data_IF_332801382547
#
_entry.id   IF_332801382547
#
_cell.length_a   1.000
_cell.length_b   1.000
_cell.length_c   1.000
_cell.angle_alpha   90.00
_cell.angle_beta   90.00
_cell.angle_gamma   90.00
#
_symmetry.space_group_name_H-M   'P 1'
#
loop_
_entity.id
_entity.type
_entity.pdbx_description
1 polymer ?
#
# COMPACT_ATOMS: atom_id res chain seq x y z
N UNK A 1 -13.05 -18.44 -2.07
CA UNK A 1 -13.03 -16.96 -2.36
C UNK A 1 -11.54 -16.96 -1.65
N UNK A 2 -10.35 -16.01 -2.59
CA UNK A 2 -9.17 -15.54 -1.80
C UNK A 2 -10.03 -14.27 -1.27
N UNK A 3 -9.45 -13.78 -0.20
CA UNK A 3 -8.86 -12.25 0.41
C UNK A 3 -9.15 -11.35 -0.21
N UNK A 4 -8.63 -11.47 -1.33
CA UNK A 4 -8.85 -9.73 -2.86
C UNK A 4 -10.05 -10.01 -2.91
N UNK A 5 -10.92 -11.38 -3.27
CA UNK A 5 -12.01 -11.19 -3.83
C UNK A 5 -13.18 -10.63 -2.93
N UNK A 6 -12.99 -10.98 -1.16
CA UNK A 6 -13.85 -10.60 -0.40
C UNK A 6 -13.53 -8.87 -0.03
N UNK A 7 -12.43 -8.52 -0.19
CA UNK A 7 -12.53 -7.10 0.13
C UNK A 7 -12.84 -6.30 -1.45
N UNK A 8 -12.81 -6.63 -2.64
CA UNK A 8 -13.63 -6.26 -3.52
C UNK A 8 -14.92 -6.66 -3.74
N UNK A 9 -15.11 -7.59 -3.23
CA UNK A 9 -17.03 -7.53 -3.12
C UNK A 9 -17.18 -6.71 -1.55
N UNK A 10 -16.74 -5.87 -0.97
CA UNK A 10 -16.99 -5.16 0.27
C UNK A 10 -17.12 -5.75 1.71
N UNK A 11 -16.58 -7.30 1.48
CA UNK A 11 -17.00 -8.22 2.48
C UNK A 11 -16.13 -8.03 3.56
N UNK A 12 -14.56 -7.65 3.36
CA UNK A 12 -13.48 -7.30 4.05
C UNK A 12 -13.16 -5.87 4.41
N UNK A 13 -13.18 -5.47 5.32
CA UNK A 13 -12.48 -4.50 6.16
C UNK A 13 -11.31 -3.81 5.44
N UNK A 14 -11.73 -2.48 4.82
CA UNK A 14 -10.15 -2.24 4.25
C UNK A 14 -9.05 -1.75 5.37
N UNK A 15 -8.02 -1.93 5.21
CA UNK A 15 -6.65 -1.57 6.01
C UNK A 15 -5.62 -1.97 5.50
N UNK A 16 -4.81 -2.31 6.02
CA UNK A 16 -3.23 -2.60 5.85
C UNK A 16 -2.75 -4.38 5.98
N UNK A 17 -2.66 -4.78 4.93
CA UNK A 17 -2.37 -6.36 4.83
C UNK A 17 -1.20 -7.07 4.70
N UNK A 18 -0.63 -7.77 4.77
CA UNK A 18 0.43 -8.81 4.71
C UNK A 18 0.07 -9.48 3.58
N UNK A 19 0.57 -9.76 2.71
CA UNK A 19 0.18 -11.53 1.63
C UNK A 19 1.24 -11.90 1.11
N UNK A 20 2.34 -12.99 1.86
CA UNK A 20 3.25 -13.51 1.88
C UNK A 20 3.43 -14.19 0.35
N UNK A 21 2.55 -15.29 0.71
CA UNK A 21 2.50 -15.76 -0.93
C UNK A 21 2.02 -15.24 -2.27
N UNK A 22 1.87 -13.77 -1.87
CA UNK A 22 0.98 -12.84 -3.08
C UNK A 22 1.25 -14.11 -4.60
N UNK A 23 -0.26 -13.70 -5.15
CA UNK A 23 0.18 -13.99 -6.83
C UNK A 23 0.97 -13.44 -7.70
N UNK A 24 1.27 -13.32 -9.13
CA UNK A 24 2.07 -12.23 -9.53
C UNK A 24 1.45 -10.98 -9.48
N UNK A 25 1.93 -9.75 -9.76
CA UNK A 25 0.97 -8.06 -10.07
C UNK A 25 0.50 -8.28 -10.76
N UNK A 26 0.53 -8.80 -12.00
CA UNK A 26 -0.33 -9.02 -13.19
C UNK A 26 -1.52 -9.31 -13.20
N UNK A 27 -1.35 -10.33 -12.71
CA UNK A 27 -2.63 -11.07 -11.98
C UNK A 27 -3.38 -10.42 -11.32
N UNK A 28 -2.77 -9.73 -9.83
CA UNK A 28 -4.24 -9.38 -9.01
C UNK A 28 -4.31 -7.70 -9.78
N UNK A 29 -3.47 -6.97 -10.44
CA UNK A 29 -3.88 -5.74 -11.12
C UNK A 29 -5.26 -6.32 -11.59
N UNK A 30 -4.90 -7.23 -13.29
CA UNK A 30 -6.47 -7.62 -14.04
C UNK A 30 -7.77 -7.93 -13.48
N UNK A 31 -7.67 -8.57 -11.92
CA UNK A 31 -8.60 -8.84 -10.96
C UNK A 31 -9.56 -7.10 -10.61
N UNK A 32 -8.78 -6.90 -9.67
CA UNK A 32 -8.32 -5.32 -9.27
C UNK A 32 -9.35 -4.24 -10.78
N UNK A 33 -8.55 -4.42 -11.62
CA UNK A 33 -9.08 -3.48 -12.36
C UNK A 33 -10.56 -4.05 -12.92
N UNK A 34 -10.97 -4.97 -13.18
CA UNK A 34 -11.90 -6.04 -13.88
C UNK A 34 -13.07 -5.46 -12.25
N UNK A 35 -12.49 -5.58 -11.19
CA UNK A 35 -14.09 -4.95 -9.97
C UNK A 35 -14.64 -3.57 -10.68
N UNK A 36 -13.43 -2.84 -11.34
CA UNK A 36 -13.50 -1.43 -11.12
C UNK A 36 -12.91 -1.08 -10.28
N UNK A 37 -12.06 -1.08 -9.21
CA UNK A 37 -11.46 -0.73 -8.27
C UNK A 37 -9.86 0.27 -9.10
N UNK A 38 -9.11 0.95 -8.38
CA UNK A 38 -8.41 1.60 -8.65
C UNK A 38 -6.97 0.59 -8.49
N UNK A 39 -6.22 0.21 -9.38
CA UNK A 39 -4.87 -0.79 -8.49
C UNK A 39 -3.55 0.59 -8.72
N UNK A 40 -2.97 0.34 -7.60
CA UNK A 40 -1.83 1.20 -7.35
C UNK A 40 -0.27 0.30 -6.99
N UNK A 41 0.59 0.28 -8.22
CA UNK A 41 1.61 -0.80 -8.04
C UNK A 41 3.04 0.65 -7.17
N UNK A 42 3.12 0.32 -5.82
CA UNK A 42 4.15 0.64 -5.36
C UNK A 42 5.29 -0.41 -5.36
N UNK A 43 6.30 -0.48 -6.12
CA UNK A 43 7.93 -0.80 -6.40
C UNK A 43 8.53 -0.34 -5.05
N UNK A 44 9.00 -0.83 -4.27
CA UNK A 44 10.20 -0.37 -3.19
C UNK A 44 11.91 -1.14 -3.65
N UNK A 45 11.76 -2.15 -4.68
CA UNK A 45 12.79 -3.26 -4.26
C UNK A 45 14.41 -2.42 -4.57
N UNK A 46 14.26 -1.40 -4.79
CA UNK A 46 15.51 -0.49 -4.88
C UNK A 46 15.85 0.56 -3.86
N UNK A 47 14.59 0.72 -2.78
CA UNK A 47 14.56 1.62 -2.18
C UNK A 47 15.35 0.74 -0.71
N UNK A 48 16.31 1.79 -0.04
CA UNK A 48 16.83 1.51 1.59
C UNK A 48 16.77 2.37 2.23
N UNK A 49 16.15 3.45 1.90
CA UNK A 49 16.43 4.52 3.37
C UNK A 49 14.71 5.21 3.38
N UNK A 50 14.66 6.01 4.20
CA UNK A 50 13.27 6.81 4.33
C UNK A 50 12.94 7.34 2.99
N UNK A 51 13.78 8.46 2.56
CA UNK A 51 13.49 9.44 1.47
C UNK A 51 14.11 8.76 0.22
N UNK A 52 14.01 7.76 -0.08
CA UNK A 52 13.38 7.21 -1.47
C UNK A 52 11.94 6.41 -1.28
N UNK A 53 11.72 5.94 0.32
CA UNK A 53 10.46 5.32 0.41
C UNK A 53 9.42 6.76 -0.18
N UNK A 54 9.32 7.46 0.54
CA UNK A 54 8.77 8.82 0.52
C UNK A 54 8.37 9.54 -1.08
N UNK A 55 9.88 9.62 -1.45
CA UNK A 55 9.76 9.69 -3.01
C UNK A 55 9.33 8.69 -3.91
N UNK A 56 9.26 7.62 -3.64
CA UNK A 56 8.79 6.02 -4.28
C UNK A 56 7.31 6.30 -3.99
N UNK A 57 6.53 6.88 -2.91
CA UNK A 57 5.09 6.72 -2.85
C UNK A 57 5.00 7.90 -3.65
N UNK A 58 5.41 9.10 -3.43
CA UNK A 58 4.81 10.66 -4.07
C UNK A 58 4.86 10.02 -5.89
N UNK A 59 5.77 9.43 -6.14
CA UNK A 59 6.02 8.92 -7.58
C UNK A 59 4.97 8.38 -8.21
N UNK A 60 5.14 7.16 -7.38
CA UNK A 60 3.52 6.14 -7.65
C UNK A 60 2.21 6.85 -7.43
N UNK A 61 1.93 7.57 -6.84
CA UNK A 61 0.46 8.73 -6.44
C UNK A 61 0.65 10.15 -7.71
N UNK A 62 1.70 10.11 -8.26
CA UNK A 62 1.91 10.85 -9.02
C UNK A 62 1.99 12.33 -8.43
N UNK A 63 2.41 12.46 -7.42
CA UNK A 63 2.32 13.56 -6.73
C UNK A 63 3.90 14.17 -7.22
N UNK A 64 4.33 15.55 -7.23
CA UNK A 64 5.71 16.33 -7.22
C UNK A 64 6.74 15.42 -6.19
N UNK A 65 8.04 15.42 -6.68
CA UNK A 65 8.55 14.41 -5.61
C UNK A 65 9.99 16.10 -4.93
N UNK A 66 9.43 17.07 -4.64
CA UNK A 66 9.61 17.63 -3.84
C UNK A 66 8.67 18.33 -2.76
N UNK A 67 7.31 17.87 -3.06
CA UNK A 67 6.43 18.01 -2.25
C UNK A 67 6.36 17.19 -0.21
N UNK A 68 7.04 16.53 -0.55
CA UNK A 68 6.68 15.80 0.89
C UNK A 68 8.21 14.61 1.46
N UNK A 69 9.40 15.71 1.52
CA UNK A 69 10.26 14.44 2.07
C UNK A 69 9.86 13.86 3.79
N UNK A 70 8.85 14.30 4.72
CA UNK A 70 8.55 13.78 6.16
C UNK A 70 6.95 13.30 6.10
N UNK A 71 7.37 12.29 6.80
CA UNK A 71 6.08 11.98 7.07
C UNK A 71 4.63 12.52 7.43
N UNK A 72 5.14 13.98 7.64
CA UNK A 72 3.39 14.66 7.81
C UNK A 72 3.11 14.65 6.33
N UNK A 73 3.87 15.14 5.10
CA UNK A 73 3.70 15.13 4.06
C UNK A 73 2.98 14.45 3.46
N UNK A 74 3.75 13.12 3.78
CA UNK A 74 2.75 11.86 3.08
C UNK A 74 1.39 11.74 3.78
N UNK A 75 1.56 11.60 4.70
CA UNK A 75 -0.41 11.42 5.23
C UNK A 75 -0.81 12.88 4.34
N UNK A 76 -0.75 13.56 4.17
CA UNK A 76 -1.32 14.47 3.51
C UNK A 76 -1.60 14.12 2.06
N UNK A 77 -0.37 13.90 1.16
CA UNK A 77 -0.95 13.15 0.24
C UNK A 77 -1.96 11.84 0.14
N UNK A 78 -1.33 10.92 1.08
CA UNK A 78 -2.51 9.87 1.01
C UNK A 78 -3.78 10.19 1.41
N UNK A 79 -4.08 11.38 1.87
CA UNK A 79 -5.42 11.86 2.23
C UNK A 79 -6.07 11.64 1.28
N UNK A 80 -5.72 12.52 -0.17
CA UNK A 80 -6.25 12.90 -0.95
C UNK A 80 -6.37 11.40 -2.05
N UNK A 81 -5.93 10.21 -1.68
CA UNK A 81 -5.96 8.94 -2.15
C UNK A 81 -7.48 8.63 -2.82
N UNK A 82 -8.26 8.29 -3.46
CA UNK A 82 -9.54 8.08 -4.10
C UNK A 82 -10.33 7.76 -4.95
N UNK A 83 -11.07 6.73 -5.16
CA UNK A 83 -11.36 5.99 -6.32
C UNK A 83 -12.38 5.77 -5.98
N UNK A 84 -13.94 5.53 -7.02
CA UNK A 84 -14.89 5.31 -6.85
C UNK A 84 -15.40 4.18 -5.93
N UNK A 85 -14.59 3.23 -6.84
CA UNK A 85 -14.70 1.85 -6.01
C UNK A 85 -13.97 1.79 -4.48
N UNK A 86 -13.10 2.39 -4.63
CA UNK A 86 -11.70 2.37 -3.46
C UNK A 86 -10.52 1.82 -4.59
N UNK A 87 -9.64 1.70 -3.94
CA UNK A 87 -8.32 1.51 -4.29
C UNK A 87 -7.56 0.44 -3.60
N UNK A 88 -6.70 -0.61 -4.33
CA UNK A 88 -5.57 -1.50 -3.76
C UNK A 88 -4.63 -0.83 -4.08
N UNK A 89 -3.33 -0.73 -3.03
CA UNK A 89 -2.34 0.06 -3.32
C UNK A 89 -1.25 -1.63 -2.94
N UNK A 90 -1.23 -1.86 -3.58
CA UNK A 90 0.32 -3.03 -3.92
C UNK A 90 1.60 -2.51 -3.65
N UNK A 91 1.91 -3.08 -2.16
CA UNK A 91 3.28 -2.46 -1.65
C UNK A 91 4.29 -4.13 -2.33
N UNK A 92 5.00 -4.01 -3.02
CA UNK A 92 6.06 -4.64 -3.14
C UNK A 92 7.66 -4.44 -3.02
N UNK A 93 8.39 -5.36 -2.89
CA UNK A 93 10.13 -4.92 -3.10
C UNK A 93 10.09 -4.49 -1.61
N UNK A 94 9.49 -4.38 -0.51
CA UNK A 94 9.64 -3.85 0.58
C UNK A 94 10.64 -4.56 1.66
N UNK A 95 10.99 -5.74 1.43
CA UNK A 95 11.30 -6.50 2.67
C UNK A 95 12.86 -6.00 2.77
N UNK A 96 14.09 -5.46 2.02
CA UNK A 96 15.03 -5.06 1.59
C UNK A 96 15.34 -3.22 2.63
N UNK A 97 13.95 -2.83 2.27
CA UNK A 97 13.90 -1.80 3.13
C UNK A 97 13.90 -2.06 4.79
N UNK A 98 12.53 -2.69 4.65
CA UNK A 98 12.38 -3.30 6.35
C UNK A 98 13.56 -3.92 7.10
N UNK A 99 14.61 -4.35 6.35
CA UNK A 99 15.49 -4.88 6.89
C UNK A 99 16.45 -4.32 6.96
N UNK A 100 16.82 -2.68 6.44
CA UNK A 100 18.11 -2.01 6.05
C UNK A 100 17.46 -0.51 7.08
N UNK A 101 16.22 -0.56 7.43
CA UNK A 101 15.46 0.57 7.90
C UNK A 101 13.87 -0.04 8.48
N UNK A 102 13.89 -0.55 9.58
CA UNK A 102 12.55 -0.70 9.98
C UNK A 102 11.62 0.15 10.41
N UNK A 103 12.20 1.35 10.93
CA UNK A 103 11.38 2.27 11.63
C UNK A 103 10.91 3.32 10.13
N UNK A 104 11.33 3.17 9.17
CA UNK A 104 10.74 3.88 8.10
C UNK A 104 9.47 3.22 7.49
N UNK A 105 9.45 1.16 7.97
CA UNK A 105 8.90 0.69 7.18
C UNK A 105 7.56 0.76 7.79
N UNK A 106 8.17 0.84 9.46
CA UNK A 106 6.74 0.68 10.60
C UNK A 106 5.93 2.09 10.73
N UNK A 107 6.52 3.38 10.02
CA UNK A 107 6.08 4.70 9.83
C UNK A 107 4.98 4.42 8.87
N UNK A 108 5.42 4.15 7.84
CA UNK A 108 4.88 4.11 6.21
C UNK A 108 3.59 2.98 6.84
N UNK A 109 3.74 2.49 7.02
CA UNK A 109 2.61 1.11 7.88
C UNK A 109 1.65 1.57 8.52
N UNK A 110 2.02 2.61 9.58
CA UNK A 110 1.09 3.61 10.44
C UNK A 110 0.48 4.58 9.72
N UNK A 111 0.77 5.23 8.84
CA UNK A 111 0.26 6.04 7.84
C UNK A 111 -0.53 5.57 6.73
N UNK A 112 -0.08 4.68 6.38
CA UNK A 112 -1.11 3.70 5.78
C UNK A 112 -2.53 3.24 6.22
N UNK A 113 -2.10 2.21 7.58
CA UNK A 113 -3.03 1.93 8.69
C UNK A 113 -4.16 3.47 9.07
N UNK A 114 -3.50 4.84 9.36
CA UNK A 114 -4.13 5.69 9.40
C UNK A 114 -5.55 6.20 8.35
N UNK A 115 -4.64 6.15 6.94
CA UNK A 115 -5.62 6.75 6.26
C UNK A 115 -7.19 5.76 5.33
N UNK A 116 -6.40 4.34 5.60
CA UNK A 116 -7.04 2.88 5.22
C UNK A 116 -8.43 3.28 6.36
N UNK A 117 -7.80 3.83 7.45
CA UNK A 117 -9.01 3.80 8.79
C UNK A 117 -10.49 5.19 8.64
N UNK A 118 -9.46 5.94 7.68
CA UNK A 118 -10.68 7.01 7.19
C UNK A 118 -10.90 7.15 5.92
N UNK A 119 -12.63 7.03 5.77
CA UNK A 119 -13.54 6.48 4.92
C UNK A 119 -13.75 7.79 3.92
N UNK A 120 -13.80 9.28 4.70
CA UNK A 120 -14.79 10.54 3.94
C UNK A 120 -13.63 10.25 2.79
N UNK A 121 -13.14 9.75 2.34
CA UNK A 121 -12.04 10.28 1.17
C UNK A 121 -12.00 8.98 0.07
N UNK A 122 -12.57 8.18 0.46
CA UNK A 122 -12.75 6.72 -0.48
C UNK A 122 -12.01 5.46 0.33
N UNK A 123 -12.27 4.52 0.18
CA UNK A 123 -11.44 2.95 0.47
C UNK A 123 -10.18 2.90 -0.10
N UNK A 124 -9.46 2.88 0.95
CA UNK A 124 -8.28 2.65 0.41
C UNK A 124 -7.31 1.08 1.39
N UNK A 125 -7.14 0.19 0.57
CA UNK A 125 -6.14 -0.62 1.38
C UNK A 125 -5.44 -1.25 0.55
N UNK A 126 -3.84 -1.61 1.32
CA UNK A 126 -2.39 -1.78 1.33
C UNK A 126 -2.40 -2.99 1.45
N UNK A 127 -2.01 -3.56 0.39
CA UNK A 127 -1.52 -5.06 0.42
C UNK A 127 0.51 -4.89 0.42
N UNK A 128 0.79 -5.51 1.67
CA UNK A 128 2.52 -5.83 1.74
C UNK A 128 2.26 -6.79 1.08
N UNK A 129 3.18 -7.29 -0.33
CA UNK A 129 2.94 -8.61 -1.52
C UNK A 129 4.40 -9.41 -0.95
N UNK A 130 4.22 -10.04 -0.57
CA UNK A 130 5.82 -11.23 -0.80
C UNK A 130 6.58 -11.47 0.59
N UNK A 131 7.42 -12.24 0.20
CA UNK A 131 8.17 -12.32 1.61
C UNK A 131 9.33 -11.56 2.15
N UNK A 132 9.32 -11.29 3.63
CA UNK A 132 10.36 -10.87 4.03
C UNK A 132 10.14 -10.46 5.52
N UNK A 133 10.58 -9.91 6.49
CA UNK A 133 10.10 -9.75 8.20
C UNK A 133 9.27 -9.62 8.67
N UNK A 134 8.95 -10.12 9.94
CA UNK A 134 7.36 -9.90 10.29
C UNK A 134 6.94 -8.50 10.66
N UNK A 135 5.71 -8.40 10.26
CA UNK A 135 4.89 -7.06 10.17
C UNK A 135 3.83 -7.24 11.23
N UNK A 136 4.13 -6.42 12.11
CA UNK A 136 2.44 -6.33 13.10
C UNK A 136 1.18 -5.53 12.39
N UNK A 137 0.99 -6.21 11.29
CA UNK A 137 -0.25 -6.07 10.20
C UNK A 137 -1.17 -7.71 10.03
N UNK A 138 -2.16 -7.39 9.98
CA UNK A 138 -2.90 -8.77 9.40
C UNK A 138 -2.51 -9.49 8.72
N UNK A 139 -2.00 -10.96 9.04
CA UNK A 139 -2.15 -11.30 7.47
C UNK A 139 -2.60 -12.40 6.65
N UNK A 140 -2.49 -12.29 5.21
CA UNK A 140 -3.53 -13.19 4.11
C UNK A 140 -3.13 -14.26 4.30
N UNK A 141 -3.67 -15.58 3.52
CA UNK A 141 -3.48 -17.06 3.30
C UNK A 141 -3.61 -17.24 1.90
#
# INVERSE_FOLDING_TARGET
MSQLDLLLAGELTPGVYRWPAAPPTAKVKAVVDQAGWHFVDLDTTTVVDKAGLLDAVAKTLGFPAYLGRSFDAFAELLAEVGHEHGVVLWWQGWAGLAELNPQATELALAEFATRAADREQGVLTVVVAGPGPVLDVPTWE
#
